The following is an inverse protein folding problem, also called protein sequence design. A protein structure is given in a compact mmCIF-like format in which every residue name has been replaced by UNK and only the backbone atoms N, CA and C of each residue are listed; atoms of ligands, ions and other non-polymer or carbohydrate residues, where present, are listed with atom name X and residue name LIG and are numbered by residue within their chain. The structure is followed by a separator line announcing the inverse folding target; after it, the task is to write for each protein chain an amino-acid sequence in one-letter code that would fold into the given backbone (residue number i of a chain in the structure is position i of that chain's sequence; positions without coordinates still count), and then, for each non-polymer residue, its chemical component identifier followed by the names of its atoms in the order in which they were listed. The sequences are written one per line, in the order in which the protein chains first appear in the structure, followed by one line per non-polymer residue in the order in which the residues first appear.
data_IF_167999472087
#
_entry.id   IF_167999472087
#
_cell.length_a   1.000
_cell.length_b   1.000
_cell.length_c   1.000
_cell.angle_alpha   90.00
_cell.angle_beta   90.00
_cell.angle_gamma   90.00
#
_symmetry.space_group_name_H-M   'P 1'
#
loop_
_entity.id
_entity.type
_entity.pdbx_description
1 polymer ?
#
# COMPACT_ATOMS: atom_id res chain seq x y z
N UNK A 1 -23.67 16.97 -0.37
CA UNK A 1 -23.04 16.70 0.52
C UNK A 1 -21.56 17.09 -0.26
N UNK A 2 -20.83 17.89 0.61
CA UNK A 2 -19.36 18.52 0.50
C UNK A 2 -18.63 17.23 1.09
N UNK A 3 -18.11 16.59 -0.12
CA UNK A 3 -16.71 16.19 0.23
C UNK A 3 -15.29 16.69 0.67
N UNK A 4 -14.93 15.92 1.44
CA UNK A 4 -13.72 16.76 2.38
C UNK A 4 -12.27 15.73 1.96
N UNK A 5 -11.11 16.08 2.42
CA UNK A 5 -10.01 15.50 1.62
C UNK A 5 -8.98 15.26 3.02
N UNK A 6 -8.88 14.39 3.71
CA UNK A 6 -7.77 14.40 4.81
C UNK A 6 -6.88 13.52 4.19
N UNK A 7 -5.59 14.46 4.42
CA UNK A 7 -4.02 13.37 5.11
C UNK A 7 -3.83 12.71 6.10
N UNK A 8 -3.51 11.12 6.37
CA UNK A 8 -2.99 11.07 7.35
C UNK A 8 -2.56 9.78 7.24
N UNK A 9 -1.51 9.58 8.32
CA UNK A 9 -0.60 7.82 8.74
C UNK A 9 -1.72 6.79 9.36
N UNK A 10 -2.02 6.13 8.93
CA UNK A 10 -2.94 4.98 9.29
C UNK A 10 -1.75 4.15 10.65
N UNK A 11 -2.32 4.66 11.88
CA UNK A 11 -1.87 4.35 12.94
C UNK A 11 -2.32 2.72 13.28
N UNK A 12 -3.73 2.12 12.98
CA UNK A 12 -3.95 1.21 13.24
C UNK A 12 -5.14 0.76 12.56
N UNK A 13 -4.90 -0.68 12.44
CA UNK A 13 -6.22 -1.43 11.83
C UNK A 13 -7.35 -1.76 12.79
N UNK A 14 -8.52 -1.22 13.24
CA UNK A 14 -9.05 -1.80 14.28
C UNK A 14 -10.28 -3.01 13.94
N UNK A 15 -10.23 -2.88 12.49
CA UNK A 15 -11.34 -3.77 12.18
C UNK A 15 -11.33 -3.88 10.05
N UNK A 16 -11.53 -4.71 10.13
CA UNK A 16 -11.79 -5.61 8.50
C UNK A 16 -12.34 -6.49 8.37
N UNK A 17 -13.00 -6.42 7.38
CA UNK A 17 -14.36 -7.72 6.97
C UNK A 17 -13.44 -7.97 5.79
N UNK A 18 -13.62 -9.31 5.38
CA UNK A 18 -13.08 -10.06 4.89
C UNK A 18 -13.71 -10.29 3.48
N UNK A 19 -14.93 -10.39 4.00
CA UNK A 19 -16.17 -10.57 2.61
C UNK A 19 -15.96 -9.70 1.97
N UNK A 20 -16.17 -7.98 1.93
CA UNK A 20 -16.22 -7.11 1.44
C UNK A 20 -15.32 -6.33 1.03
N UNK A 21 -14.58 -6.50 2.02
CA UNK A 21 -12.96 -5.11 2.02
C UNK A 21 -13.48 -4.23 3.20
N UNK A 22 -14.39 -4.08 3.94
CA UNK A 22 -14.58 -2.75 4.88
C UNK A 22 -13.53 -2.47 5.55
N UNK A 23 -13.51 -1.45 6.16
CA UNK A 23 -11.72 -1.52 7.04
C UNK A 23 -12.19 -0.29 7.64
N UNK A 24 -11.95 -0.20 9.35
CA UNK A 24 -11.79 0.89 10.38
C UNK A 24 -10.82 1.29 10.63
N UNK A 25 -10.30 2.06 9.87
CA UNK A 25 -8.71 3.00 10.69
C UNK A 25 -9.15 3.63 11.49
N UNK A 26 -8.05 3.49 12.04
CA UNK A 26 -7.22 4.80 13.44
C UNK A 26 -6.43 5.71 12.32
N UNK A 27 -6.56 7.07 12.18
CA UNK A 27 -5.79 7.98 10.98
C UNK A 27 -5.21 9.06 12.07
N UNK A 28 -3.88 8.89 11.98
CA UNK A 28 -3.11 10.32 12.69
C UNK A 28 -2.90 11.22 11.61
N UNK A 29 -3.97 12.99 11.22
CA UNK A 29 -3.33 13.31 10.59
C UNK A 29 -2.40 14.03 11.04
N UNK A 30 -1.86 15.02 9.67
CA UNK A 30 -0.89 15.93 10.13
C UNK A 30 -0.96 16.74 11.33
N UNK A 31 -2.10 17.43 11.54
CA UNK A 31 -2.43 18.20 12.30
C UNK A 31 -3.58 18.07 13.21
N UNK A 32 -3.81 17.88 14.36
CA UNK A 32 -5.45 17.59 15.21
C UNK A 32 -5.15 16.13 15.83
N UNK A 33 -5.80 15.51 16.15
CA UNK A 33 -6.20 14.12 17.25
C UNK A 33 -6.19 12.84 16.23
N UNK A 34 -5.71 12.01 16.58
CA UNK A 34 -6.90 10.58 15.95
C UNK A 34 -7.93 10.49 15.30
N UNK A 35 -8.51 10.10 14.21
CA UNK A 35 -9.41 9.98 14.17
C UNK A 35 -9.93 8.78 13.17
N UNK A 36 -11.16 8.33 13.47
CA UNK A 36 -11.50 7.06 12.83
C UNK A 36 -12.14 7.18 11.77
N UNK A 37 -11.64 6.57 10.47
CA UNK A 37 -12.10 6.27 9.24
C UNK A 37 -12.65 5.11 8.68
N UNK A 38 -13.70 5.08 7.78
CA UNK A 38 -14.40 4.04 7.65
C UNK A 38 -14.51 4.11 6.05
N UNK A 39 -14.64 2.58 5.64
CA UNK A 39 -14.75 2.60 4.27
C UNK A 39 -13.99 1.60 3.65
N UNK A 40 -13.90 1.60 2.01
CA UNK A 40 -13.73 0.41 1.72
C UNK A 40 -12.26 0.71 0.43
N UNK A 41 -10.75 -0.27 0.86
CA UNK A 41 -9.04 0.14 0.58
C UNK A 41 -9.10 -0.96 -0.94
N UNK A 42 -8.48 -0.89 -1.55
CA UNK A 42 -7.98 -1.85 -2.27
C UNK A 42 -7.16 -3.14 -2.35
N UNK A 43 -7.55 -4.10 -2.75
CA UNK A 43 -7.08 -5.28 -2.30
C UNK A 43 -5.83 -5.54 -2.05
N UNK A 44 -4.96 -4.80 -2.95
CA UNK A 44 -3.51 -4.74 -2.56
C UNK A 44 -2.86 -4.57 -0.62
N UNK A 45 -3.84 -2.81 -0.65
CA UNK A 45 -3.83 -2.40 0.65
C UNK A 45 -4.22 -2.84 1.81
N UNK A 46 -5.73 -3.75 1.25
CA UNK A 46 -6.04 -4.56 2.27
C UNK A 46 -5.15 -5.89 3.02
N UNK A 47 -4.60 -6.34 1.91
CA UNK A 47 -3.47 -7.65 2.24
C UNK A 47 -2.35 -7.52 2.55
N UNK A 48 -1.86 -5.97 2.75
CA UNK A 48 -0.51 -5.67 2.76
C UNK A 48 -0.92 -4.45 4.59
N UNK A 49 0.20 -4.66 5.34
CA UNK A 49 0.03 -3.62 6.43
C UNK A 49 -0.15 -2.32 6.15
N UNK A 50 -0.88 -1.69 6.48
CA UNK A 50 -1.19 -0.40 6.01
C UNK A 50 -0.69 0.35 7.11
N UNK A 51 -0.76 -0.03 8.49
CA UNK A 51 0.15 0.95 9.40
C UNK A 51 1.35 0.92 9.02
N UNK A 52 1.45 2.43 9.60
CA UNK A 52 2.76 3.28 9.69
C UNK A 52 2.81 3.75 8.19
N UNK A 53 1.79 3.81 6.96
CA UNK A 53 1.84 4.30 5.66
C UNK A 53 0.98 5.76 5.67
N UNK A 54 1.40 6.74 4.36
CA UNK A 54 0.34 7.76 4.63
C UNK A 54 -0.74 7.73 3.48
N UNK A 55 -1.64 8.22 3.71
CA UNK A 55 -2.70 8.09 2.69
C UNK A 55 -3.79 9.46 2.66
N UNK A 56 -4.28 9.90 1.85
CA UNK A 56 -5.19 10.67 1.25
C UNK A 56 -6.58 10.02 0.94
N UNK A 57 -7.76 10.11 1.92
CA UNK A 57 -8.78 9.82 1.95
C UNK A 57 -9.88 11.02 1.65
N UNK A 58 -10.96 10.77 0.85
CA UNK A 58 -11.74 11.57 0.06
C UNK A 58 -13.13 11.27 0.73
N UNK A 59 -14.38 11.92 1.37
CA UNK A 59 -15.27 12.12 1.52
C UNK A 59 -15.83 12.37 2.94
N UNK A 60 -16.58 12.13 3.75
CA UNK A 60 -17.53 12.74 4.70
C UNK A 60 -17.78 12.35 6.05
N UNK A 61 -17.71 13.69 6.81
CA UNK A 61 -17.60 13.01 8.05
C UNK A 61 -18.94 12.69 8.84
N UNK A 62 -19.61 11.47 9.01
CA UNK A 62 -20.71 11.33 10.27
C UNK A 62 -20.44 10.59 11.57
N UNK A 63 -21.48 10.54 12.01
CA UNK A 63 -22.13 10.33 13.07
C UNK A 63 -22.56 8.95 13.47
N UNK A 64 -21.96 8.17 13.85
CA UNK A 64 -22.98 6.79 13.82
C UNK A 64 -23.00 6.17 15.53
N UNK A 65 -23.61 4.83 15.91
CA UNK A 65 -23.77 4.99 17.40
C UNK A 65 -22.65 4.58 18.17
N UNK A 66 -21.37 4.38 17.30
CA UNK A 66 -19.49 4.65 17.54
C UNK A 66 -19.27 6.15 17.44
N UNK A 67 -19.54 7.11 17.62
CA UNK A 67 -19.31 8.29 17.68
C UNK A 67 -19.21 9.06 16.06
N UNK A 68 -18.41 9.97 16.29
CA UNK A 68 -17.62 10.90 14.56
C UNK A 68 -16.99 10.06 13.86
N UNK A 69 -17.08 9.72 12.57
CA UNK A 69 -16.25 8.78 12.19
C UNK A 69 -16.17 9.74 10.73
N UNK A 70 -14.81 9.53 9.94
CA UNK A 70 -14.84 9.94 8.50
C UNK A 70 -15.15 8.55 7.46
N UNK A 71 -16.41 9.20 6.67
CA UNK A 71 -16.80 7.83 5.53
C UNK A 71 -16.04 8.26 4.66
N UNK A 72 -15.19 7.21 3.90
CA UNK A 72 -14.19 7.55 2.99
C UNK A 72 -14.81 6.93 1.73
N UNK A 73 -14.85 7.78 0.48
CA UNK A 73 -15.54 6.87 -0.80
C UNK A 73 -13.68 6.63 -1.70
N UNK A 74 -13.21 7.25 -1.04
CA UNK A 74 -11.80 6.86 -2.11
C UNK A 74 -10.15 7.00 -0.57
N UNK A 75 -9.67 6.19 -1.10
CA UNK A 75 -8.41 6.51 -0.07
C UNK A 75 -6.89 6.18 -1.23
N UNK A 76 -6.20 6.97 -1.13
CA UNK A 76 -5.09 6.62 -2.38
C UNK A 76 -4.03 6.74 -1.25
N UNK A 77 -2.86 6.36 -1.65
CA UNK A 77 -1.68 6.32 -0.79
C UNK A 77 -0.88 7.56 -1.11
N UNK A 78 0.01 7.87 -0.45
CA UNK A 78 0.68 8.95 -0.41
C UNK A 78 1.84 8.41 -0.73
N UNK A 79 2.30 8.58 -1.86
CA UNK A 79 4.21 7.84 -2.06
C UNK A 79 4.19 7.26 -3.41
N UNK A 80 4.98 6.32 -3.63
CA UNK A 80 5.14 5.42 -4.34
C UNK A 80 4.50 3.88 -3.97
N UNK A 81 3.59 3.90 -4.72
CA UNK A 81 2.43 2.74 -4.79
C UNK A 81 3.48 1.16 -4.67
N UNK A 82 5.20 0.83 -5.81
CA UNK A 82 5.66 -0.08 -5.93
C UNK A 82 6.17 -0.06 -4.74
N UNK A 83 6.61 0.87 -4.23
CA UNK A 83 7.56 1.34 -2.98
C UNK A 83 6.80 0.32 -1.90
N UNK A 84 5.50 0.72 -1.65
CA UNK A 84 4.83 0.01 -0.86
C UNK A 84 4.48 -1.43 -1.27
N UNK A 85 4.46 -1.75 -1.99
CA UNK A 85 3.82 -3.18 -2.59
C UNK A 85 5.72 -4.13 -2.48
N UNK A 86 6.70 -3.15 -2.98
CA UNK A 86 7.46 -4.45 -2.57
C UNK A 86 8.22 -3.95 -0.97
N UNK A 87 7.31 -2.95 -0.19
CA UNK A 87 7.82 -2.90 1.34
C UNK A 87 7.29 -4.13 1.91
N UNK A 88 5.91 -4.23 1.80
CA UNK A 88 5.15 -4.75 2.74
C UNK A 88 4.15 -5.74 1.93
N UNK A 89 4.09 -6.62 1.01
CA UNK A 89 3.84 -7.50 0.33
C UNK A 89 5.29 -8.43 -0.38
N UNK A 90 6.00 -7.69 -0.70
CA UNK A 90 7.30 -8.65 -1.52
C UNK A 90 8.47 -8.67 -0.08
N UNK A 91 8.08 -10.41 -0.09
CA UNK A 91 9.42 -11.04 0.75
C UNK A 91 10.69 -10.81 0.42
N UNK A 92 11.71 -10.60 1.45
CA UNK A 92 12.83 -10.12 0.79
C UNK A 92 13.23 -8.93 0.33
N UNK A 93 12.31 -7.91 0.51
CA UNK A 93 12.69 -6.48 0.02
C UNK A 93 12.52 -5.64 1.37
N UNK A 94 13.34 -5.02 1.73
CA UNK A 94 13.07 -3.91 2.92
C UNK A 94 13.31 -2.39 2.32
N UNK A 95 12.19 -0.96 3.15
CA UNK A 95 12.26 -0.08 3.06
C UNK A 95 13.70 0.23 2.33
N UNK A 96 15.33 0.41 2.86
CA UNK A 96 15.89 0.89 2.35
C UNK A 96 16.61 0.01 0.67
N UNK A 97 16.58 -1.25 0.69
CA UNK A 97 16.58 -2.00 -0.44
C UNK A 97 15.87 -1.47 -1.79
N UNK A 98 14.39 -1.25 -1.39
CA UNK A 98 13.45 -1.35 -2.28
C UNK A 98 13.56 0.65 -2.94
N UNK A 99 13.90 0.98 -1.89
CA UNK A 99 14.47 2.73 -2.65
C UNK A 99 15.33 2.56 -2.96
N UNK A 100 16.64 2.01 -2.83
CA UNK A 100 17.82 1.44 -3.88
C UNK A 100 17.60 1.15 -5.26
N UNK A 101 16.87 0.13 -5.18
CA UNK A 101 16.40 -0.48 -6.04
C UNK A 101 15.51 0.62 -7.34
N UNK A 102 14.54 1.10 -6.70
CA UNK A 102 13.85 1.72 -7.51
C UNK A 102 14.44 3.35 -8.19
N UNK A 103 15.15 3.54 -7.18
CA UNK A 103 16.04 5.10 -7.82
C UNK A 103 17.46 4.24 -8.62
N UNK A 104 17.86 3.24 -8.29
CA UNK A 104 18.31 2.71 -9.88
C UNK A 104 18.31 2.62 -11.36
N UNK A 105 16.63 1.85 -11.16
CA UNK A 105 16.32 0.96 -12.28
C UNK A 105 15.20 1.86 -12.86
N UNK A 106 14.61 3.02 -11.66
CA UNK A 106 12.74 3.48 -11.82
C UNK A 106 11.90 2.51 -11.32
N UNK A 107 10.72 3.13 -11.01
CA UNK A 107 9.70 2.27 -10.52
C UNK A 107 9.37 1.12 -12.06
N UNK A 108 8.88 1.50 -13.51
CA UNK A 108 9.43 0.91 -14.74
C UNK A 108 9.78 -0.09 -14.95
N UNK A 109 10.80 0.33 -14.79
CA UNK A 109 12.56 -0.79 -15.28
C UNK A 109 12.27 -1.72 -14.42
N UNK A 110 12.34 -1.68 -12.79
CA UNK A 110 12.55 -2.64 -11.80
C UNK A 110 11.33 -3.47 -11.98
N UNK A 111 9.96 -3.28 -12.56
CA UNK A 111 9.03 -4.39 -13.12
C UNK A 111 9.55 -5.09 -13.90
N UNK A 112 10.17 -4.19 -15.04
CA UNK A 112 10.46 -5.42 -15.99
C UNK A 112 11.80 -6.01 -16.03
N UNK A 113 12.65 -5.89 -15.21
CA UNK A 113 13.71 -6.36 -14.17
C UNK A 113 13.68 -7.52 -13.46
N UNK A 114 11.60 -7.66 -12.31
CA UNK A 114 11.98 -8.52 -12.05
C UNK A 114 11.03 -10.01 -12.38
N UNK A 115 10.22 -9.52 -13.42
CA UNK A 115 9.54 -9.95 -15.03
C UNK A 115 10.76 -10.75 -16.00
N UNK A 116 11.53 -10.09 -16.13
CA UNK A 116 11.88 -10.72 -18.02
C UNK A 116 13.87 -10.43 -17.65
N UNK A 117 14.09 -9.94 -16.53
CA UNK A 117 16.18 -10.51 -16.61
C UNK A 117 16.68 -10.24 -14.63
N UNK A 118 15.87 -11.20 -13.45
CA UNK A 118 15.94 -11.09 -12.27
C UNK A 118 17.12 -10.91 -11.78
N UNK A 119 17.97 -11.69 -12.89
CA UNK A 119 19.41 -12.10 -12.82
C UNK A 119 20.41 -10.44 -12.71
N UNK A 120 19.72 -9.15 -12.82
CA UNK A 120 20.57 -7.46 -12.87
C UNK A 120 20.29 -7.90 -11.17
N UNK A 121 19.35 -8.12 -10.46
CA UNK A 121 19.46 -7.61 -9.26
C UNK A 121 20.25 -8.61 -8.05
N UNK A 122 21.32 -9.38 -9.19
CA UNK A 122 22.50 -9.91 -8.19
C UNK A 122 23.63 -8.97 -8.38
N UNK A 123 23.71 -7.68 -9.17
CA UNK A 123 24.65 -7.05 -8.80
C UNK A 123 24.42 -5.75 -7.77
N UNK A 124 23.00 -5.97 -7.10
CA UNK A 124 22.85 -5.33 -6.26
C UNK A 124 23.66 -5.75 -5.08
N UNK A 125 23.99 -4.93 -4.05
CA UNK A 125 24.85 -5.07 -3.17
C UNK A 125 23.68 -5.52 -1.72
N UNK A 126 23.52 -7.21 -0.96
CA UNK A 126 22.93 -7.31 -0.52
C UNK A 126 21.60 -8.25 -0.98
N UNK A 127 21.91 -8.38 -2.07
CA UNK A 127 21.47 -9.30 -2.83
C UNK A 127 21.76 -10.59 -3.43
N UNK A 128 21.56 -11.98 -3.13
CA UNK A 128 22.45 -12.67 -3.25
C UNK A 128 21.54 -14.03 -3.85
N UNK A 129 21.44 -14.64 -4.37
CA UNK A 129 20.65 -16.07 -4.83
C UNK A 129 19.91 -16.61 -4.40
N UNK A 130 19.94 -16.70 -2.82
CA UNK A 130 18.49 -17.27 -2.09
C UNK A 130 17.82 -16.07 -1.38
N UNK A 131 18.26 -14.97 -1.67
CA UNK A 131 17.34 -13.42 -1.46
C UNK A 131 16.42 -13.25 -2.80
N UNK A 132 17.24 -13.00 -3.90
CA UNK A 132 17.08 -13.31 -5.24
C UNK A 132 15.37 -14.35 -5.22
N UNK A 133 15.62 -15.29 -5.24
CA UNK A 133 14.73 -16.56 -5.46
C UNK A 133 13.25 -16.71 -4.49
N UNK A 134 13.81 -15.62 -3.03
CA UNK A 134 12.96 -15.41 -2.28
C UNK A 134 11.84 -14.01 -2.77
N UNK A 135 12.50 -12.95 -3.41
CA UNK A 135 11.96 -11.92 -3.71
C UNK A 135 11.26 -12.43 -4.75
N UNK A 136 11.03 -13.01 -5.69
CA UNK A 136 10.99 -13.49 -7.22
C UNK A 136 9.61 -14.59 -7.11
N UNK A 137 9.51 -15.12 -5.85
CA UNK A 137 8.74 -16.09 -5.48
C UNK A 137 7.51 -15.45 -4.79
N UNK A 138 8.18 -14.19 -3.86
CA UNK A 138 6.95 -13.32 -3.47
C UNK A 138 6.22 -12.23 -4.81
N UNK A 139 7.11 -11.71 -5.52
CA UNK A 139 6.46 -11.03 -6.52
C UNK A 139 5.50 -12.07 -7.08
N UNK A 140 5.97 -13.00 -7.94
CA UNK A 140 4.90 -13.73 -8.71
C UNK A 140 3.67 -14.38 -8.07
N UNK A 141 3.90 -14.68 -6.82
CA UNK A 141 2.48 -14.88 -6.21
C UNK A 141 1.81 -13.78 -5.99
N UNK A 142 2.39 -12.26 -5.62
CA UNK A 142 1.47 -11.25 -5.66
C UNK A 142 0.99 -10.30 -6.56
N UNK A 143 1.56 -10.39 -7.81
CA UNK A 143 1.68 -9.70 -8.84
C UNK A 143 0.23 -9.34 -9.02
N UNK A 144 -0.33 -10.57 -9.55
CA UNK A 144 -1.91 -10.39 -10.19
C UNK A 144 -2.39 -9.20 -9.20
N UNK A 145 -1.84 -9.32 -7.54
CA UNK A 145 -3.14 -8.27 -6.62
C UNK A 145 -2.80 -6.94 -7.23
N UNK A 146 -1.75 -6.54 -7.35
CA UNK A 146 -0.77 -5.30 -8.45
C UNK A 146 -1.63 -5.12 -9.63
N UNK A 147 -1.51 -6.03 -10.34
CA UNK A 147 -2.49 -5.73 -11.73
C UNK A 147 -3.66 -5.53 -11.62
N UNK A 148 -4.50 -6.28 -10.87
CA UNK A 148 -6.26 -5.75 -10.42
C UNK A 148 -6.01 -4.27 -9.94
N UNK A 149 -5.50 -4.06 -8.86
CA UNK A 149 -5.31 -2.73 -8.37
C UNK A 149 -5.21 -1.67 -9.08
N UNK A 150 -3.82 -1.73 -9.84
CA UNK A 150 -3.76 -0.71 -11.29
C UNK A 150 -5.00 -0.70 -11.89
N UNK A 151 -5.53 -1.71 -12.84
CA UNK A 151 -6.93 -1.77 -13.78
C UNK A 151 -8.01 -0.88 -12.50
N UNK A 152 -8.77 -0.77 -11.54
CA UNK A 152 -9.63 -0.78 -11.06
C UNK A 152 -8.99 0.73 -10.65
N UNK A 153 -7.79 1.32 -10.34
CA UNK A 153 -7.39 2.34 -10.27
C UNK A 153 -7.30 3.11 -11.68
N UNK A 154 -7.67 2.98 -12.71
CA UNK A 154 -7.61 3.50 -13.93
C UNK A 154 -9.28 3.30 -15.03
N UNK A 155 -10.22 2.89 -14.07
CA UNK A 155 -11.50 2.55 -15.15
C UNK A 155 -12.11 3.50 -14.38
#
# INVERSE_FOLDING_TARGET
MEELTITGRIERITFKNPENGYTVLKVKPKRGSIITAVGYVAEVASHAGLEGTEFVFTGSWRTSKYGRQFEFSSARLLGSELLFFLTKVVKGLGERLSRELISRFGEEGLIEILEKRPEELLKVKGIKEKRLSMILKSWHKHKSLRALSNYLASS
#
